data_IF_662170822447
#
_entry.id   IF_662170822447
#
_cell.length_a   1.000
_cell.length_b   1.000
_cell.length_c   1.000
_cell.angle_alpha   90.00
_cell.angle_beta   90.00
_cell.angle_gamma   90.00
#
_symmetry.space_group_name_H-M   'P 1'
#
loop_
_entity.id
_entity.type
_entity.pdbx_description
1 polymer ?
#
# COMPACT_ATOMS: atom_id res chain seq x y z
N UNK A 1 18.19 23.75 -6.13
CA UNK A 1 17.43 22.43 -6.95
C UNK A 1 18.92 22.04 -7.08
N UNK A 2 18.78 20.66 -6.95
CA UNK A 2 19.62 19.62 -6.99
C UNK A 2 20.73 19.29 -6.07
N UNK A 3 20.04 19.03 -4.59
CA UNK A 3 20.52 18.28 -3.79
C UNK A 3 20.50 16.98 -3.90
N UNK A 4 21.84 16.22 -3.05
CA UNK A 4 21.42 14.50 -3.33
C UNK A 4 22.32 14.19 -2.21
N UNK A 5 22.25 12.82 -1.77
CA UNK A 5 22.49 12.29 -0.57
C UNK A 5 23.93 12.83 -0.16
N UNK A 6 24.83 12.53 0.80
CA UNK A 6 25.96 12.52 0.95
C UNK A 6 26.57 11.17 0.62
N UNK A 7 27.93 11.48 0.40
CA UNK A 7 28.43 10.59 -0.59
C UNK A 7 29.13 9.32 0.31
N UNK A 8 29.13 9.75 1.67
CA UNK A 8 29.82 8.75 2.33
C UNK A 8 29.13 7.71 2.74
N UNK A 9 28.21 7.55 2.55
CA UNK A 9 26.38 7.01 3.22
C UNK A 9 26.19 6.22 2.01
N UNK A 10 25.36 4.74 2.47
CA UNK A 10 24.87 4.01 1.60
C UNK A 10 22.90 4.75 2.19
N UNK A 11 22.25 4.16 1.01
CA UNK A 11 20.86 4.64 0.92
C UNK A 11 20.47 3.80 0.50
N UNK A 12 19.18 3.41 1.17
CA UNK A 12 18.15 2.54 0.65
C UNK A 12 17.29 2.07 1.04
N UNK A 13 16.12 1.82 0.92
CA UNK A 13 14.58 2.09 1.22
C UNK A 13 13.84 0.37 1.14
N UNK A 14 13.21 0.18 2.19
CA UNK A 14 12.05 -0.82 1.89
C UNK A 14 10.85 -0.69 2.59
N UNK A 15 9.76 -0.59 1.27
CA UNK A 15 8.34 0.19 1.51
C UNK A 15 7.61 -0.91 1.64
N UNK A 16 6.83 -0.84 2.59
CA UNK A 16 5.41 -2.02 2.44
C UNK A 16 4.82 -0.84 1.84
N UNK A 17 3.54 -1.85 1.04
CA UNK A 17 2.72 -1.67 0.39
C UNK A 17 1.14 -1.70 1.13
N UNK A 18 1.26 -1.11 2.45
CA UNK A 18 0.39 -1.51 3.14
C UNK A 18 0.28 -0.49 4.32
N UNK A 19 -0.10 -0.19 5.37
CA UNK A 19 -0.17 1.05 6.48
C UNK A 19 0.26 0.43 7.33
N UNK A 20 0.60 0.64 8.12
CA UNK A 20 1.54 0.91 9.45
C UNK A 20 0.23 -0.16 10.74
N UNK A 21 -0.46 -0.22 10.91
CA UNK A 21 -1.28 -0.90 11.24
C UNK A 21 -1.75 -2.62 11.16
N UNK A 22 -1.89 -2.50 9.65
CA UNK A 22 -1.59 -3.94 8.94
C UNK A 22 -0.39 -4.36 8.98
N UNK A 23 1.17 -3.85 8.71
CA UNK A 23 2.28 -4.62 9.14
C UNK A 23 2.08 -5.29 10.33
N UNK A 24 2.00 -4.37 11.38
CA UNK A 24 1.87 -5.28 11.85
C UNK A 24 0.64 -6.72 12.71
N UNK A 25 0.32 -6.36 12.38
CA UNK A 25 -1.47 -7.08 12.48
C UNK A 25 -0.85 -8.57 12.02
N UNK A 26 -0.45 -8.30 10.18
CA UNK A 26 -0.15 -9.59 9.60
C UNK A 26 0.86 -10.20 9.99
N UNK A 27 2.09 -9.09 10.45
CA UNK A 27 3.73 -10.17 11.05
C UNK A 27 2.63 -10.64 12.51
N UNK A 28 2.09 -10.34 13.03
CA UNK A 28 1.62 -11.21 14.05
C UNK A 28 1.02 -12.49 14.17
N UNK A 29 0.26 -11.92 12.80
CA UNK A 29 -0.76 -13.81 11.98
C UNK A 29 0.18 -14.58 11.74
N UNK A 30 1.14 -13.92 10.97
CA UNK A 30 2.48 -15.05 10.54
C UNK A 30 3.34 -15.84 11.32
N UNK A 31 3.41 -15.47 12.76
CA UNK A 31 3.37 -16.49 13.80
C UNK A 31 2.87 -17.75 13.51
N UNK A 32 1.40 -17.71 13.22
CA UNK A 32 0.47 -18.85 12.86
C UNK A 32 0.64 -19.44 11.54
N UNK A 33 0.52 -18.64 10.69
CA UNK A 33 -0.10 -18.89 9.53
C UNK A 33 1.18 -18.13 8.40
N UNK A 34 1.72 -19.21 7.81
CA UNK A 34 2.97 -18.93 7.14
C UNK A 34 2.38 -17.79 5.72
N UNK A 35 3.26 -17.26 5.32
CA UNK A 35 2.90 -16.32 4.13
C UNK A 35 2.37 -14.58 4.69
N UNK A 36 1.71 -15.14 6.14
CA UNK A 36 0.49 -13.72 6.15
C UNK A 36 1.57 -12.20 6.29
N UNK A 37 1.21 -11.27 5.76
CA UNK A 37 2.27 -10.00 5.60
C UNK A 37 2.26 -9.14 4.89
N UNK A 38 2.74 -8.25 4.85
CA UNK A 38 2.51 -6.96 3.94
C UNK A 38 3.86 -7.04 2.86
N UNK A 39 3.34 -6.93 1.34
CA UNK A 39 4.31 -7.17 0.31
C UNK A 39 5.00 -5.73 -0.04
N UNK A 40 6.28 -5.69 0.10
CA UNK A 40 7.18 -4.68 0.36
C UNK A 40 7.98 -4.51 -1.16
N UNK A 41 8.19 -3.10 -1.51
CA UNK A 41 9.03 -2.69 -2.49
C UNK A 41 10.51 -2.42 -1.81
N UNK A 42 11.55 -3.02 -2.40
CA UNK A 42 13.07 -2.18 -1.89
C UNK A 42 13.88 -1.60 -3.28
N UNK A 43 14.66 -0.53 -2.76
CA UNK A 43 15.46 0.63 -3.23
C UNK A 43 16.79 0.41 -2.80
N UNK A 44 17.66 -0.01 -3.51
CA UNK A 44 19.30 1.13 -3.39
C UNK A 44 19.34 1.94 -4.25
N UNK A 45 19.81 3.16 -3.59
CA UNK A 45 20.11 4.33 -4.08
C UNK A 45 21.88 4.85 -4.48
N UNK A 46 22.11 4.32 -3.21
CA UNK A 46 23.42 4.39 -3.24
C UNK A 46 24.18 3.27 -2.51
N UNK A 47 25.60 2.89 -2.57
CA UNK A 47 26.40 1.64 -1.95
C UNK A 47 27.47 1.87 -1.95
N UNK A 48 27.84 1.86 -0.67
CA UNK A 48 29.09 2.37 -0.68
C UNK A 48 30.40 1.21 -0.23
N UNK A 49 29.69 0.21 0.37
CA UNK A 49 30.19 -0.83 0.96
C UNK A 49 30.06 -2.53 0.16
N UNK A 50 29.40 -2.38 -0.79
CA UNK A 50 28.82 -3.69 -1.18
C UNK A 50 27.68 -4.38 -0.90
N UNK A 51 27.09 -4.33 0.21
CA UNK A 51 26.49 -4.32 1.67
C UNK A 51 24.70 -4.20 1.15
N UNK A 52 24.62 -2.75 0.90
CA UNK A 52 23.05 -2.07 0.33
C UNK A 52 22.07 -2.72 0.08
N UNK A 53 22.23 -3.96 -0.82
CA UNK A 53 20.95 -5.02 -1.05
C UNK A 53 20.54 -5.99 -0.33
N UNK A 54 22.02 -6.60 0.27
CA UNK A 54 21.55 -6.99 1.43
C UNK A 54 21.04 -7.01 2.51
N UNK A 55 21.34 -5.59 3.07
CA UNK A 55 20.44 -4.92 3.95
C UNK A 55 19.47 -4.96 3.64
N UNK A 56 18.90 -3.91 2.40
CA UNK A 56 17.35 -3.85 2.09
C UNK A 56 16.59 -4.97 2.10
N UNK A 57 17.15 -6.03 1.72
CA UNK A 57 16.22 -7.49 1.45
C UNK A 57 16.12 -8.17 2.95
N UNK A 58 17.12 -7.99 3.80
CA UNK A 58 17.12 -8.36 5.17
C UNK A 58 16.18 -7.44 6.39
N UNK A 59 16.08 -6.26 5.93
CA UNK A 59 15.40 -5.20 6.59
C UNK A 59 13.75 -5.77 6.02
N UNK A 60 13.30 -6.01 4.61
CA UNK A 60 12.51 -6.50 3.67
C UNK A 60 11.84 -7.72 4.67
N UNK A 61 12.45 -9.47 5.03
CA UNK A 61 11.94 -10.35 5.12
C UNK A 61 12.13 -9.53 7.27
N UNK A 62 13.08 -8.86 7.75
CA UNK A 62 12.43 -8.89 9.10
C UNK A 62 11.12 -8.43 9.12
N UNK A 63 10.67 -7.21 8.26
CA UNK A 63 9.18 -6.75 8.83
C UNK A 63 8.05 -7.96 8.47
N UNK A 64 8.57 -9.06 7.93
CA UNK A 64 7.66 -10.11 7.85
C UNK A 64 7.24 -10.20 6.20
N UNK A 65 8.11 -9.58 5.35
CA UNK A 65 7.36 -9.22 3.71
C UNK A 65 6.83 -10.48 2.97
N UNK A 66 5.96 -10.91 2.76
CA UNK A 66 5.71 -12.32 1.84
C UNK A 66 6.69 -12.56 0.81
N UNK A 67 6.48 -11.41 0.03
CA UNK A 67 7.42 -11.01 -1.40
C UNK A 67 7.87 -9.62 -1.53
N UNK A 68 8.95 -9.40 -1.77
CA UNK A 68 9.89 -8.24 -2.11
C UNK A 68 9.96 -8.12 -2.95
N UNK A 69 10.09 -7.19 -3.89
CA UNK A 69 10.46 -6.98 -5.12
C UNK A 69 11.27 -5.15 -5.70
N UNK A 70 12.20 -5.02 -6.50
CA UNK A 70 13.20 -4.51 -6.90
C UNK A 70 12.46 -3.07 -7.55
N UNK A 71 12.68 -1.67 -7.53
CA UNK A 71 12.36 -0.36 -7.86
C UNK A 71 13.58 0.36 -7.40
N UNK A 72 13.44 1.59 -8.18
CA UNK A 72 14.16 2.71 -7.66
C UNK A 72 13.67 3.96 -6.59
N UNK A 73 14.32 4.64 -5.72
CA UNK A 73 13.53 5.38 -5.25
C UNK A 73 12.69 6.29 -5.80
N UNK A 74 13.14 6.54 -7.07
CA UNK A 74 12.53 7.67 -8.08
C UNK A 74 11.55 7.37 -8.68
N UNK A 75 11.21 5.46 -8.79
CA UNK A 75 9.82 5.29 -9.49
C UNK A 75 8.98 4.80 -7.82
N UNK A 76 9.84 4.20 -6.87
CA UNK A 76 8.95 4.54 -5.60
C UNK A 76 7.73 5.68 -5.38
N UNK A 77 8.76 6.77 -4.84
CA UNK A 77 7.79 8.02 -4.66
C UNK A 77 6.85 9.10 -5.41
N UNK A 78 7.05 8.48 -6.93
CA UNK A 78 6.49 8.67 -7.36
C UNK A 78 5.25 8.22 -7.87
N UNK A 79 5.25 6.53 -7.69
CA UNK A 79 4.02 5.56 -7.88
C UNK A 79 3.44 5.53 -6.28
N UNK A 80 3.94 5.89 -5.50
CA UNK A 80 3.24 6.07 -4.20
C UNK A 80 2.32 7.46 -3.33
N UNK A 81 3.10 8.35 -3.95
CA UNK A 81 2.47 9.69 -3.73
C UNK A 81 1.11 9.63 -4.89
N UNK A 82 1.43 9.24 -5.93
CA UNK A 82 0.46 9.16 -6.85
C UNK A 82 -0.98 8.21 -6.67
N UNK A 83 -0.38 7.23 -6.23
CA UNK A 83 -1.26 5.90 -5.83
C UNK A 83 -2.53 6.45 -4.16
N UNK A 84 -1.79 7.01 -3.42
CA UNK A 84 -2.64 7.62 -2.22
C UNK A 84 -3.29 8.45 -2.92
N UNK A 85 -3.06 9.91 -3.67
CA UNK A 85 -4.06 10.76 -4.18
C UNK A 85 -4.73 10.50 -4.88
N UNK A 86 -4.27 8.97 -6.02
CA UNK A 86 -5.40 8.60 -7.08
C UNK A 86 -6.54 7.05 -5.96
N UNK A 87 -6.43 5.93 -6.57
CA UNK A 87 -7.55 5.15 -5.95
C UNK A 87 -7.19 4.76 -4.36
N UNK A 88 -5.85 4.60 -3.89
CA UNK A 88 -5.67 4.30 -2.61
C UNK A 88 -6.78 4.73 -1.22
N UNK A 89 -6.41 6.19 -1.65
CA UNK A 89 -7.47 7.10 -0.42
C UNK A 89 -8.23 7.95 -1.48
N UNK A 90 -7.66 9.18 -1.99
CA UNK A 90 -8.21 10.27 -2.35
C UNK A 90 -9.34 10.04 -3.45
N UNK A 91 -9.54 9.07 -4.74
CA UNK A 91 -10.52 9.34 -5.44
C UNK A 91 -11.58 7.98 -4.88
N UNK A 92 -11.11 7.35 -4.44
CA UNK A 92 -12.07 6.53 -3.28
C UNK A 92 -12.98 7.35 -2.58
N UNK A 93 -12.50 8.06 -1.59
CA UNK A 93 -13.03 9.37 -0.98
C UNK A 93 -14.03 9.81 -1.67
N UNK A 94 -13.54 10.52 -2.88
CA UNK A 94 -14.05 11.62 -3.60
C UNK A 94 -15.58 10.41 -4.62
N UNK A 95 -15.34 9.54 -4.59
CA UNK A 95 -16.24 8.81 -5.56
C UNK A 95 -17.54 8.18 -4.28
N UNK A 96 -16.74 7.69 -3.51
CA UNK A 96 -18.10 7.67 -2.34
C UNK A 96 -19.05 9.20 -1.84
N UNK A 97 -18.48 9.90 -1.72
CA UNK A 97 -18.83 10.92 -1.78
C UNK A 97 -19.82 11.59 -2.76
N UNK A 98 -19.61 11.15 -3.78
CA UNK A 98 -20.15 11.69 -5.29
C UNK A 98 -21.35 10.88 -5.42
N UNK A 99 -21.30 9.47 -4.91
CA UNK A 99 -22.32 8.32 -5.52
C UNK A 99 -22.97 8.36 -4.34
N UNK A 100 -23.15 9.20 -2.79
CA UNK A 100 -23.52 9.17 -1.44
C UNK A 100 -24.42 10.78 -2.03
N UNK A 101 -24.20 11.83 -2.73
CA UNK A 101 -24.59 12.94 -2.86
C UNK A 101 -25.73 12.23 -4.06
N UNK A 102 -25.26 11.90 -5.34
CA UNK A 102 -26.32 11.11 -5.97
C UNK A 102 -27.42 10.37 -5.57
N UNK A 103 -27.09 9.20 -5.06
CA UNK A 103 -28.23 8.34 -4.11
C UNK A 103 -29.33 9.59 -3.48
N UNK A 104 -28.57 10.49 -2.54
CA UNK A 104 -30.00 10.71 -1.72
C UNK A 104 -30.64 12.02 -2.87
N UNK A 105 -29.75 12.41 -3.40
CA UNK A 105 -30.54 13.46 -4.35
C UNK A 105 -31.57 12.55 -5.08
N UNK A 106 -31.70 11.58 -5.39
CA UNK A 106 -32.79 10.78 -6.24
C UNK A 106 -33.52 10.17 -5.08
N UNK A 107 -33.71 10.53 -3.79
CA UNK A 107 -34.17 10.02 -2.91
C UNK A 107 -34.07 9.05 -2.27
N UNK A 108 -32.85 8.62 -2.24
CA UNK A 108 -32.54 7.06 -1.48
C UNK A 108 -32.46 7.44 -0.28
N UNK A 109 -32.73 7.23 1.14
CA UNK A 109 -32.34 7.15 2.21
C UNK A 109 -30.59 6.70 2.26
N UNK A 110 -30.74 8.18 3.47
CA UNK A 110 -28.81 8.09 4.12
C UNK A 110 -28.30 7.26 4.02
N UNK A 111 -28.98 5.80 5.12
CA UNK A 111 -29.02 4.53 5.18
C UNK A 111 -28.67 3.48 4.57
N UNK A 112 -29.35 4.04 3.41
CA UNK A 112 -29.75 2.62 2.28
C UNK A 112 -28.53 3.22 1.21
N UNK A 113 -28.23 4.85 1.06
CA UNK A 113 -27.12 5.63 0.38
C UNK A 113 -26.21 5.05 0.58
N UNK A 114 -25.53 4.96 1.97
CA UNK A 114 -23.65 4.83 3.10
C UNK A 114 -23.91 3.49 2.77
N UNK A 115 -24.69 2.33 2.71
CA UNK A 115 -24.90 0.70 2.84
C UNK A 115 -24.57 0.54 1.10
N UNK A 116 -25.17 1.24 0.01
CA UNK A 116 -24.92 0.99 -1.37
C UNK A 116 -23.62 1.84 -1.67
N UNK A 117 -22.83 2.51 -0.98
CA UNK A 117 -21.77 3.20 -1.40
C UNK A 117 -20.45 2.75 -0.84
N UNK A 118 -20.48 2.61 0.67
CA UNK A 118 -19.33 2.48 1.16
C UNK A 118 -19.78 0.75 1.61
N UNK A 119 -20.37 0.36 1.76
CA UNK A 119 -20.48 -1.46 2.40
C UNK A 119 -20.31 -2.03 0.88
N UNK A 120 -21.29 -1.90 -0.04
CA UNK A 120 -21.38 -2.74 -1.24
C UNK A 120 -20.19 -2.32 -1.76
N UNK A 121 -19.59 -1.13 -2.33
CA UNK A 121 -18.41 -1.28 -3.07
C UNK A 121 -16.80 -1.83 -2.00
N UNK A 122 -17.12 -1.33 -0.96
CA UNK A 122 -15.99 -1.90 -0.21
C UNK A 122 -15.86 -3.25 -0.08
N UNK A 123 -16.65 -4.06 0.32
CA UNK A 123 -16.89 -5.48 0.50
C UNK A 123 -16.74 -6.08 -0.60
N UNK A 124 -17.36 -5.98 -2.09
CA UNK A 124 -17.64 -6.43 -3.18
C UNK A 124 -16.38 -6.14 -3.67
N UNK A 125 -14.77 -5.04 -3.42
CA UNK A 125 -13.80 -5.10 -3.95
C UNK A 125 -12.99 -6.01 -2.88
N UNK A 126 -12.82 -5.94 -1.89
CA UNK A 126 -12.27 -6.47 -1.11
C UNK A 126 -12.66 -8.25 -0.84
N UNK A 127 -13.89 -8.47 -1.71
CA UNK A 127 -13.53 -10.38 -1.75
C UNK A 127 -13.50 -10.81 -3.08
N UNK A 128 -13.51 -9.65 -3.81
CA UNK A 128 -13.73 -10.16 -5.65
C UNK A 128 -12.33 -9.89 -5.89
N UNK A 129 -11.57 -8.38 -6.10
CA UNK A 129 -10.50 -8.40 -7.03
C UNK A 129 -9.59 -8.77 -5.95
N UNK A 130 -9.30 -8.63 -4.58
CA UNK A 130 -8.34 -8.82 -3.67
C UNK A 130 -7.89 -10.51 -3.84
N UNK A 131 -9.17 -11.31 -3.63
CA UNK A 131 -8.98 -13.04 -3.90
C UNK A 131 -8.77 -13.35 -5.19
N UNK A 132 -8.85 -12.37 -6.63
CA UNK A 132 -8.39 -12.58 -7.79
C UNK A 132 -8.06 -11.84 -8.68
N UNK A 133 -6.84 -11.86 -8.40
CA UNK A 133 -5.36 -11.58 -8.95
C UNK A 133 -4.59 -10.37 -8.90
N UNK A 134 -5.36 -8.93 -8.17
CA UNK A 134 -4.41 -7.95 -7.79
C UNK A 134 -4.07 -7.94 -6.22
N UNK A 135 -2.09 -8.38 -6.38
CA UNK A 135 -1.73 -8.33 -5.31
C UNK A 135 -1.17 -7.22 -4.82
N UNK A 136 -1.27 -6.02 -5.34
CA UNK A 136 -0.81 -4.33 -5.02
C UNK A 136 -1.31 -3.66 -4.30
N UNK A 137 -2.67 -3.74 -4.36
CA UNK A 137 -3.78 -2.57 -3.66
C UNK A 137 -3.93 -3.34 -2.05
N UNK A 138 -3.02 -2.74 -1.32
CA UNK A 138 -3.69 -3.33 0.08
C UNK A 138 -3.92 -1.87 0.95
N UNK A 139 -5.36 -1.67 0.57
CA UNK A 139 -6.55 -1.27 0.87
C UNK A 139 -6.28 -0.44 2.31
N UNK A 140 -6.45 0.45 2.73
CA UNK A 140 -6.44 1.01 4.42
C UNK A 140 -7.35 0.31 5.17
N UNK A 141 -7.48 -0.59 5.60
CA UNK A 141 -8.01 -1.36 6.76
C UNK A 141 -7.90 -0.67 8.44
#
# INVERSE_FOLDING_TARGET
MGLDFPKNISVIAACPKGMGPSVRRLYVQGKEINGAGINSSFAVHQDIEGRATDVALRWSVALGSPFTFATTLELEYKSDIFGERGILLGAVHGLVEALFRRYTENGMSEDLAYKNTIECNWNYFKNHIYKGHVGCLQFID
#
